data_IF_139756124759
#
_entry.id   IF_139756124759
#
_cell.length_a   1.000
_cell.length_b   1.000
_cell.length_c   1.000
_cell.angle_alpha   90.00
_cell.angle_beta   90.00
_cell.angle_gamma   90.00
#
_symmetry.space_group_name_H-M   'P 1'
#
loop_
_entity.id
_entity.type
_entity.pdbx_description
1 polymer ?
#
# COMPACT_ATOMS: atom_id res chain seq x y z
N UNK A 1 32.21 -1.62 -2.60
CA UNK A 1 31.23 -0.57 -2.26
C UNK A 1 30.14 -0.36 -3.53
N UNK A 2 29.34 -1.33 -3.45
CA UNK A 2 28.02 -1.29 -4.65
C UNK A 2 26.78 -1.12 -3.67
N UNK A 3 25.83 -0.05 -3.61
CA UNK A 3 24.70 -0.29 -3.78
C UNK A 3 24.49 0.28 -4.82
N UNK A 4 24.52 -0.56 -5.74
CA UNK A 4 23.99 0.11 -7.17
C UNK A 4 22.09 0.08 -6.93
N UNK A 5 22.06 1.23 -7.34
CA UNK A 5 20.96 1.76 -6.98
C UNK A 5 20.04 0.86 -8.13
N UNK A 6 19.38 -0.29 -7.93
CA UNK A 6 18.18 -1.00 -8.76
C UNK A 6 17.18 0.22 -8.34
N UNK A 7 15.82 0.29 -9.62
CA UNK A 7 15.48 1.22 -10.04
C UNK A 7 14.43 1.00 -8.88
N UNK A 8 13.58 1.23 -8.32
CA UNK A 8 12.87 1.48 -7.23
C UNK A 8 11.07 1.58 -8.43
N UNK A 9 11.49 0.57 -9.06
CA UNK A 9 10.11 0.87 -10.38
C UNK A 9 9.68 2.06 -10.27
N UNK A 10 8.65 1.83 -11.21
CA UNK A 10 7.61 2.93 -11.59
C UNK A 10 6.39 3.03 -10.56
N UNK A 11 6.77 4.56 -9.91
CA UNK A 11 6.15 4.83 -8.64
C UNK A 11 4.62 4.76 -9.01
N UNK A 12 3.70 5.38 -10.14
CA UNK A 12 2.64 5.13 -10.63
C UNK A 12 2.17 3.37 -10.67
N UNK A 13 3.08 2.44 -10.83
CA UNK A 13 2.87 1.59 -10.20
C UNK A 13 2.41 0.92 -8.77
N UNK A 14 3.21 1.72 -7.76
CA UNK A 14 2.87 1.42 -6.89
C UNK A 14 2.16 2.27 -5.63
N UNK A 15 1.70 3.23 -6.63
CA UNK A 15 0.51 4.06 -6.07
C UNK A 15 -0.55 3.62 -6.53
N UNK A 16 -1.32 2.86 -7.44
CA UNK A 16 -1.84 2.26 -7.96
C UNK A 16 -2.12 0.86 -7.02
N UNK A 17 -1.04 0.15 -6.60
CA UNK A 17 -1.27 -1.04 -5.94
C UNK A 17 -1.46 -0.58 -4.35
N UNK A 18 -0.67 0.10 -3.90
CA UNK A 18 -1.32 1.21 -2.29
C UNK A 18 -3.04 1.34 -2.50
N UNK A 19 -3.59 1.81 -3.55
CA UNK A 19 -4.75 2.14 -3.14
C UNK A 19 -6.00 1.06 -3.38
N UNK A 20 -5.09 0.04 -4.19
CA UNK A 20 -6.14 -1.51 -4.47
C UNK A 20 -6.53 -1.75 -2.87
N UNK A 21 -4.69 -1.75 -2.43
CA UNK A 21 -4.79 -2.45 -0.67
C UNK A 21 -5.59 -1.78 -0.17
N UNK A 22 -5.57 -0.39 -0.07
CA UNK A 22 -6.29 0.56 0.61
C UNK A 22 -7.98 0.13 0.60
N UNK A 23 -8.09 0.28 -0.69
CA UNK A 23 -9.74 -0.23 -0.97
C UNK A 23 -10.21 -1.63 -0.39
N UNK A 24 -9.41 -2.72 -0.59
CA UNK A 24 -9.45 -3.42 0.00
C UNK A 24 -9.80 -3.67 1.58
N UNK A 25 -8.75 -2.62 2.50
CA UNK A 25 -9.16 -2.42 3.55
C UNK A 25 -9.87 -1.40 4.16
N UNK A 26 -11.15 -1.19 2.79
CA UNK A 26 -12.15 -0.47 3.48
C UNK A 26 -11.75 1.00 3.88
N UNK A 27 -10.43 1.34 3.36
CA UNK A 27 -9.73 2.55 3.98
C UNK A 27 -9.80 3.65 2.60
N UNK A 28 -10.09 4.73 2.77
CA UNK A 28 -10.17 5.67 1.89
C UNK A 28 -9.07 6.84 2.51
N UNK A 29 -7.75 6.75 1.89
CA UNK A 29 -6.52 7.76 2.15
C UNK A 29 -6.61 8.56 1.42
N UNK A 30 -7.47 9.23 0.75
CA UNK A 30 -7.55 10.57 0.56
C UNK A 30 -8.14 11.46 1.74
N UNK A 31 -9.07 10.38 2.37
CA UNK A 31 -10.06 11.02 3.77
C UNK A 31 -8.99 10.98 5.10
N UNK A 32 -8.60 9.59 4.61
CA UNK A 32 -7.62 9.89 6.26
C UNK A 32 -6.13 11.24 6.16
N UNK A 33 -6.12 11.40 4.81
CA UNK A 33 -4.79 12.17 4.49
C UNK A 33 -5.30 14.00 4.69
N UNK A 34 -7.03 14.22 4.83
CA UNK A 34 -8.28 15.36 5.06
C UNK A 34 -8.46 15.13 5.98
N UNK A 35 -8.24 13.97 7.28
CA UNK A 35 -8.95 14.51 8.27
C UNK A 35 -7.65 14.39 9.25
N UNK A 36 -6.47 14.25 8.59
CA UNK A 36 -5.35 14.33 9.47
C UNK A 36 -4.57 12.77 10.19
N UNK A 37 -5.59 11.78 10.07
CA UNK A 37 -5.12 10.71 10.89
C UNK A 37 -4.00 9.88 9.68
N UNK A 38 -3.70 10.48 8.49
CA UNK A 38 -2.33 9.89 7.96
C UNK A 38 -1.70 10.95 7.39
N UNK A 39 -0.98 11.78 7.98
CA UNK A 39 -0.36 12.64 7.09
C UNK A 39 0.68 12.75 6.13
N UNK A 40 0.92 13.45 5.57
CA UNK A 40 1.66 13.56 4.01
C UNK A 40 3.10 12.96 3.97
N UNK A 41 3.52 13.23 4.89
CA UNK A 41 5.18 12.12 4.81
C UNK A 41 4.74 11.30 5.57
N UNK A 42 3.96 10.66 6.01
CA UNK A 42 3.99 8.99 6.41
C UNK A 42 3.09 8.40 5.01
N UNK A 43 2.25 8.82 4.35
CA UNK A 43 1.95 8.28 2.98
C UNK A 43 2.97 8.08 2.13
N UNK A 44 4.15 9.29 1.89
CA UNK A 44 5.15 9.24 1.24
C UNK A 44 6.11 8.45 1.64
N UNK A 45 6.06 8.28 3.06
CA UNK A 45 6.81 6.34 3.56
C UNK A 45 6.78 5.07 3.38
N UNK A 46 5.11 5.34 3.59
CA UNK A 46 4.20 4.36 2.42
C UNK A 46 4.58 3.88 1.17
N UNK A 47 4.48 4.47 0.03
CA UNK A 47 4.86 4.50 -0.98
C UNK A 47 6.24 3.90 -1.25
N UNK A 48 7.40 4.79 -0.43
CA UNK A 48 8.13 4.40 -0.56
C UNK A 48 8.97 3.01 -0.43
N UNK A 49 8.31 2.83 1.07
CA UNK A 49 8.40 1.92 1.60
C UNK A 49 8.06 0.07 0.27
N UNK A 50 6.81 0.58 0.29
CA UNK A 50 5.62 -0.12 -1.09
C UNK A 50 7.05 -0.49 -2.24
N UNK A 51 7.46 0.65 -2.71
CA UNK A 51 9.07 0.19 -3.60
C UNK A 51 9.78 -0.27 -3.50
N UNK A 52 10.52 -0.27 -2.48
CA UNK A 52 12.00 -1.10 -2.28
C UNK A 52 10.88 -2.34 -1.51
N UNK A 53 9.60 -3.02 -0.89
CA UNK A 53 9.68 -4.40 -0.55
C UNK A 53 9.79 -5.48 -1.46
N UNK A 54 10.06 -5.35 -3.00
CA UNK A 54 10.38 -6.26 -3.84
C UNK A 54 8.73 -7.35 -4.26
N UNK A 55 8.02 -7.04 -3.58
CA UNK A 55 6.25 -8.12 -3.52
C UNK A 55 5.60 -7.66 -4.72
N UNK A 56 5.55 -6.33 -5.54
CA UNK A 56 4.97 -5.89 -6.40
C UNK A 56 4.22 -6.94 -7.14
N UNK A 57 4.63 -7.91 -7.88
CA UNK A 57 3.63 -9.02 -8.70
C UNK A 57 3.19 -9.78 -7.65
N UNK A 58 3.30 -10.55 -6.11
CA UNK A 58 2.97 -11.10 -5.26
C UNK A 58 0.87 -10.14 -4.70
N UNK A 59 1.34 -8.37 -4.64
CA UNK A 59 0.31 -7.57 -4.57
C UNK A 59 -0.34 -7.40 -5.66
N UNK A 60 -0.40 -7.45 -6.96
CA UNK A 60 -1.10 -7.55 -8.00
C UNK A 60 -2.07 -8.96 -8.13
N UNK A 61 -1.11 -10.02 -8.12
CA UNK A 61 -2.16 -11.30 -7.64
C UNK A 61 -2.59 -11.43 -6.22
N UNK A 62 -2.72 -11.06 -5.69
CA UNK A 62 -3.71 -11.18 -4.24
C UNK A 62 -4.57 -10.08 -4.80
N UNK A 63 -4.69 -8.80 -5.02
CA UNK A 63 -5.40 -7.87 -5.34
C UNK A 63 -6.60 -8.79 -6.55
N UNK A 64 -5.80 -9.02 -7.45
CA UNK A 64 -6.28 -9.74 -8.96
C UNK A 64 -7.50 -11.07 -8.65
N UNK A 65 -7.08 -11.83 -7.27
CA UNK A 65 -7.81 -13.28 -6.59
C UNK A 65 -8.83 -12.75 -5.65
N UNK A 66 -8.77 -11.54 -5.52
CA UNK A 66 -9.96 -11.09 -3.78
C UNK A 66 -11.09 -11.13 -4.78
N UNK A 67 -12.20 -11.91 -3.83
CA UNK A 67 -13.19 -11.46 -4.16
C UNK A 67 -13.95 -10.19 -3.43
N UNK A 68 -14.52 -8.94 -3.79
CA UNK A 68 -14.88 -8.53 -2.70
C UNK A 68 -16.44 -8.71 -2.17
N UNK A 69 -16.55 -9.43 -0.98
CA UNK A 69 -17.45 -10.14 -0.38
C UNK A 69 -17.70 -8.95 1.00
N UNK A 70 -17.09 -7.77 0.73
CA UNK A 70 -17.40 -6.81 1.89
C UNK A 70 -16.48 -6.64 2.96
N UNK A 71 -15.39 -7.93 3.20
CA UNK A 71 -14.85 -8.30 4.64
C UNK A 71 -13.75 -7.26 4.22
N UNK A 72 -12.87 -6.43 4.90
CA UNK A 72 -11.83 -5.78 5.02
C UNK A 72 -10.45 -6.81 5.12
N UNK A 73 -9.17 -6.56 4.50
CA UNK A 73 -8.84 -7.31 4.71
C UNK A 73 -7.41 -6.48 3.91
N UNK A 74 -5.97 -7.22 4.56
CA UNK A 74 -5.01 -6.26 3.71
C UNK A 74 -3.34 -7.70 3.67
N UNK A 75 -2.92 -7.84 2.74
CA UNK A 75 -1.92 -8.86 2.44
C UNK A 75 -1.04 -8.88 3.24
N UNK A 76 -0.72 -9.90 4.25
CA UNK A 76 0.19 -10.50 5.20
C UNK A 76 1.77 -9.80 4.88
N UNK A 77 2.04 -9.55 3.45
CA UNK A 77 3.12 -9.14 2.93
C UNK A 77 3.05 -7.62 2.85
N UNK A 78 1.87 -7.23 3.09
CA UNK A 78 2.82 -5.96 2.72
C UNK A 78 2.91 -5.28 3.46
N UNK A 79 4.21 -4.41 3.17
CA UNK A 79 5.26 -3.41 3.98
C UNK A 79 4.73 -2.55 4.45
N UNK A 80 3.56 -1.76 4.38
CA UNK A 80 2.42 -0.96 4.90
C UNK A 80 1.39 -1.56 6.04
N UNK A 81 1.06 -2.63 5.98
CA UNK A 81 0.32 -3.54 6.16
C UNK A 81 -0.49 -2.70 7.85
N UNK A 82 0.45 -2.72 8.75
CA UNK A 82 0.41 -2.04 10.06
C UNK A 82 -0.54 -0.53 10.28
N UNK A 83 0.01 0.12 9.02
CA UNK A 83 -0.79 1.50 9.12
C UNK A 83 -2.24 0.90 8.45
N UNK A 84 -2.28 0.32 7.44
CA UNK A 84 -4.04 0.16 7.09
C UNK A 84 -4.75 -0.84 8.23
N UNK A 85 -4.24 -1.51 9.19
CA UNK A 85 -4.62 -2.02 10.25
C UNK A 85 -5.13 -0.86 11.03
N UNK A 86 -4.46 0.03 11.30
CA UNK A 86 -4.79 1.04 12.46
C UNK A 86 -5.56 2.00 12.01
N UNK A 87 -5.95 2.21 10.29
CA UNK A 87 -7.18 3.10 9.46
C UNK A 87 -7.99 2.08 9.69
N UNK A 88 -8.05 0.95 9.09
CA UNK A 88 -9.33 -0.17 8.88
C UNK A 88 -10.54 0.34 10.03
N UNK A 89 -11.76 0.42 9.48
CA UNK A 89 -13.08 0.52 10.50
C UNK A 89 -13.31 -0.68 11.53
#
# INVERSE_FOLDING_TARGET
MDAEARSLGNIFRHLWLLRAVAKAAGVDLDHAVKTGQLNGLDYARMVTACRGAGCSQSCALWISTRRDDGTPAVPEFCPTGDVFQRLMP
#
